data_IF_943532955008
#
_entry.id   IF_943532955008
#
_cell.length_a   1.000
_cell.length_b   1.000
_cell.length_c   1.000
_cell.angle_alpha   90.00
_cell.angle_beta   90.00
_cell.angle_gamma   90.00
#
_symmetry.space_group_name_H-M   'P 1'
#
loop_
_entity.id
_entity.type
_entity.pdbx_description
1 polymer ?
#
# COMPACT_ATOMS: atom_id res chain seq x y z
N UNK A 1 5.99 0.92 8.71
CA UNK A 1 6.71 1.19 8.11
C UNK A 1 7.71 2.31 9.14
N UNK A 2 7.38 3.07 9.95
CA UNK A 2 8.28 3.40 10.84
C UNK A 2 9.51 2.79 11.99
N UNK A 3 8.81 1.13 11.76
CA UNK A 3 9.96 0.78 12.17
C UNK A 3 10.83 0.35 11.18
N UNK A 4 10.71 -0.13 9.55
CA UNK A 4 11.18 -0.05 8.49
C UNK A 4 12.35 1.32 8.27
N UNK A 5 11.87 2.21 8.98
CA UNK A 5 12.60 3.40 9.00
C UNK A 5 13.84 4.06 9.68
N UNK A 6 13.41 3.01 11.10
CA UNK A 6 14.06 2.87 12.45
C UNK A 6 15.23 1.86 11.88
N UNK A 7 14.49 0.80 11.44
CA UNK A 7 15.96 -0.34 11.20
C UNK A 7 17.23 0.11 10.11
N UNK A 8 16.34 1.07 9.39
CA UNK A 8 17.25 2.12 8.08
C UNK A 8 18.74 3.05 8.90
N UNK A 9 18.15 3.25 10.24
CA UNK A 9 18.97 4.52 10.66
C UNK A 9 18.33 5.73 10.95
N UNK A 10 17.37 5.83 10.80
CA UNK A 10 16.70 7.18 10.68
C UNK A 10 15.17 7.44 10.92
N UNK A 11 14.86 8.19 11.40
CA UNK A 11 13.40 8.79 12.35
C UNK A 11 12.48 9.72 10.58
N UNK A 12 11.81 9.35 10.39
CA UNK A 12 11.10 10.01 9.17
C UNK A 12 10.23 11.30 10.02
N UNK A 13 10.53 12.54 9.17
CA UNK A 13 9.42 13.58 9.56
C UNK A 13 8.72 13.41 9.01
N UNK A 14 7.00 13.09 9.46
CA UNK A 14 6.01 12.49 9.22
C UNK A 14 5.15 14.28 9.17
N UNK A 15 5.07 15.32 8.12
CA UNK A 15 4.72 16.44 8.04
C UNK A 15 3.16 16.10 8.02
N UNK A 16 2.66 14.76 6.94
CA UNK A 16 0.95 14.58 7.02
C UNK A 16 0.65 13.27 7.00
N UNK A 17 -0.59 12.44 7.15
CA UNK A 17 -0.89 11.70 7.44
C UNK A 17 -2.44 11.51 6.91
N UNK A 18 -2.99 10.74 5.52
CA UNK A 18 -4.25 10.54 5.03
C UNK A 18 -4.08 8.82 4.85
N UNK A 19 -5.68 8.43 5.00
CA UNK A 19 -6.36 7.23 4.01
C UNK A 19 -6.67 7.35 3.18
N UNK A 20 -6.80 8.47 2.39
CA UNK A 20 -7.27 8.76 1.43
C UNK A 20 -5.68 8.91 0.20
N UNK A 21 -6.04 7.99 -0.54
CA UNK A 21 -4.14 7.61 -1.55
C UNK A 21 -4.45 8.65 -2.27
N UNK A 22 -5.65 9.26 -3.28
CA UNK A 22 -5.78 10.28 -4.15
C UNK A 22 -5.23 11.76 -3.25
N UNK A 23 -5.70 11.95 -2.41
CA UNK A 23 -5.13 13.03 -2.17
C UNK A 23 -3.27 13.20 -1.71
N UNK A 24 -2.90 12.30 -1.26
CA UNK A 24 -1.04 12.11 -0.62
C UNK A 24 -1.06 11.77 -1.91
N UNK A 25 -1.14 11.57 -3.39
CA UNK A 25 -0.39 11.04 -4.46
C UNK A 25 -0.72 12.76 -5.48
N UNK A 26 -2.06 13.25 -5.26
CA UNK A 26 -1.95 15.00 -5.88
C UNK A 26 -0.91 16.01 -4.58
N UNK A 27 -0.61 15.60 -3.39
CA UNK A 27 0.31 16.70 -2.50
C UNK A 27 1.42 16.21 -3.59
N UNK A 28 2.07 15.14 -3.90
CA UNK A 28 3.48 14.93 -4.46
C UNK A 28 4.05 15.28 -5.87
N UNK A 29 2.50 15.42 -6.39
CA UNK A 29 2.77 16.14 -7.72
C UNK A 29 2.56 17.54 -7.74
N UNK A 30 2.26 18.05 -6.58
CA UNK A 30 2.45 19.60 -6.61
C UNK A 30 3.15 19.55 -5.56
N UNK A 31 4.36 18.68 -5.46
CA UNK A 31 6.16 18.70 -5.26
C UNK A 31 6.23 19.23 -3.31
N UNK A 32 4.81 18.76 -2.99
CA UNK A 32 4.72 19.22 -1.41
C UNK A 32 5.46 18.24 -0.89
N UNK A 33 5.79 17.35 -0.79
CA UNK A 33 6.89 15.89 -0.07
C UNK A 33 7.19 14.42 -1.46
N UNK A 34 7.26 13.95 -0.24
CA UNK A 34 7.27 12.30 -0.80
C UNK A 34 6.34 11.60 0.01
N UNK A 35 5.86 10.80 -0.13
CA UNK A 35 5.23 9.10 0.15
C UNK A 35 5.77 8.17 0.11
N UNK A 36 5.56 7.58 1.19
CA UNK A 36 5.64 5.93 0.52
C UNK A 36 4.21 5.14 0.58
N UNK A 37 4.24 4.35 -0.29
CA UNK A 37 2.57 3.69 -0.98
C UNK A 37 3.21 2.88 -1.76
N UNK A 38 1.87 1.45 -1.84
CA UNK A 38 2.05 0.58 -2.46
C UNK A 38 2.13 0.85 -4.23
N UNK A 39 3.33 0.27 -4.75
CA UNK A 39 3.36 0.24 -6.31
C UNK A 39 2.10 -0.18 -7.05
N UNK A 40 1.16 -1.45 -6.65
CA UNK A 40 -0.01 -1.05 -7.67
C UNK A 40 -0.96 0.03 -7.63
N UNK A 41 -0.97 0.67 -6.22
CA UNK A 41 -1.71 2.04 -5.98
C UNK A 41 -1.23 3.09 -7.10
N UNK A 42 -0.12 3.43 -7.37
CA UNK A 42 0.74 4.10 -8.35
C UNK A 42 0.15 3.60 -9.47
N UNK A 43 0.68 2.61 -10.04
CA UNK A 43 0.10 2.04 -11.11
C UNK A 43 -1.14 2.32 -11.59
N UNK A 44 -2.28 2.08 -10.86
CA UNK A 44 -3.64 2.22 -11.09
C UNK A 44 -3.48 3.68 -11.16
N UNK A 45 -3.82 4.50 -10.11
CA UNK A 45 -4.35 6.03 -10.25
C UNK A 45 -3.44 7.26 -10.42
N UNK A 46 -2.10 6.99 -10.83
CA UNK A 46 -0.98 7.71 -11.45
C UNK A 46 -0.21 7.67 -12.40
N UNK A 47 -0.61 7.26 -12.98
CA UNK A 47 0.30 7.03 -14.47
C UNK A 47 0.60 8.20 -15.08
N UNK A 48 1.59 8.73 -14.62
CA UNK A 48 2.84 9.59 -15.34
C UNK A 48 2.80 11.25 -14.97
N UNK A 49 1.99 11.58 -13.24
CA UNK A 49 2.40 12.51 -12.84
C UNK A 49 4.04 12.94 -12.13
N UNK A 50 4.46 11.87 -11.68
CA UNK A 50 5.13 11.71 -10.92
C UNK A 50 6.39 10.21 -10.59
N UNK A 51 7.58 10.03 -10.94
CA UNK A 51 8.60 9.39 -10.34
C UNK A 51 8.41 8.18 -9.08
N UNK A 52 8.44 7.06 -9.42
CA UNK A 52 8.62 6.03 -8.78
C UNK A 52 9.99 5.71 -8.33
N UNK A 53 10.57 5.63 -6.67
CA UNK A 53 11.75 4.69 -6.83
C UNK A 53 11.30 3.76 -5.54
N UNK A 54 12.19 2.58 -6.23
CA UNK A 54 11.54 1.19 -5.65
C UNK A 54 12.71 0.94 -4.01
N UNK A 55 11.97 0.50 -2.92
CA UNK A 55 12.76 0.83 -2.14
C UNK A 55 13.47 -0.50 -1.57
N UNK A 56 14.61 -0.58 -1.85
CA UNK A 56 15.65 -1.83 -1.30
C UNK A 56 15.86 -2.46 -0.45
N UNK A 57 16.66 -1.34 0.40
CA UNK A 57 16.72 -1.03 1.76
C UNK A 57 16.18 -0.76 2.82
N UNK A 58 15.71 -1.07 3.84
CA UNK A 58 14.81 -2.65 4.08
C UNK A 58 14.23 -2.79 2.87
N UNK A 59 13.39 -4.20 2.82
CA UNK A 59 12.54 -4.12 1.75
C UNK A 59 10.75 -3.90 1.84
N UNK A 60 10.51 -3.50 1.86
CA UNK A 60 8.84 -3.59 2.30
C UNK A 60 7.97 -4.57 1.33
N UNK A 61 8.08 -5.56 2.03
CA UNK A 61 6.83 -6.83 1.34
C UNK A 61 5.61 -6.13 1.56
N UNK A 62 4.98 -6.04 0.43
CA UNK A 62 3.40 -5.82 0.61
C UNK A 62 2.52 -6.74 -0.17
N UNK A 63 1.67 -7.86 0.95
CA UNK A 63 1.33 -8.62 0.57
C UNK A 63 -0.54 -8.70 0.71
N UNK A 64 -1.12 -8.81 0.02
CA UNK A 64 -2.34 -8.65 0.13
C UNK A 64 -3.23 -10.00 0.92
N UNK A 65 -3.80 -9.97 1.96
CA UNK A 65 -4.42 -11.21 2.65
C UNK A 65 -6.27 -11.20 2.52
N UNK A 66 -6.45 -12.43 2.19
CA UNK A 66 -7.99 -12.85 2.08
C UNK A 66 -8.32 -13.06 3.84
N UNK A 67 -8.80 -12.36 4.81
CA UNK A 67 -9.47 -12.66 6.07
C UNK A 67 -10.71 -13.36 6.08
N UNK A 68 -10.94 -14.51 7.12
CA UNK A 68 -12.46 -14.70 7.18
C UNK A 68 -11.87 -15.35 8.64
N UNK A 69 -13.45 -14.98 9.59
CA UNK A 69 -13.72 -15.69 11.24
C UNK A 69 -12.85 -16.96 11.09
N UNK A 70 -12.10 -17.78 11.83
CA UNK A 70 -12.03 -19.06 11.93
C UNK A 70 -13.43 -19.53 12.23
N UNK A 71 -13.49 -21.18 12.25
CA UNK A 71 -15.10 -21.63 12.47
C UNK A 71 -16.14 -21.42 11.67
N UNK A 72 -15.87 -20.34 10.88
CA UNK A 72 -17.43 -19.73 10.52
C UNK A 72 -17.40 -20.13 8.45
N UNK A 73 -18.34 -21.14 8.34
CA UNK A 73 -18.65 -21.40 6.99
C UNK A 73 -18.79 -20.05 6.52
N UNK A 74 -18.24 -20.25 4.72
CA UNK A 74 -18.58 -18.92 4.17
C UNK A 74 -20.13 -19.13 3.44
N UNK A 75 -20.41 -17.57 3.04
CA UNK A 75 -22.03 -18.20 2.59
C UNK A 75 -21.78 -18.05 0.71
N UNK A 76 -22.63 -18.60 0.06
CA UNK A 76 -22.21 -19.08 -1.23
C UNK A 76 -21.30 -18.18 -2.32
N UNK A 77 -21.65 -16.86 -2.31
CA UNK A 77 -21.27 -15.70 -2.57
C UNK A 77 -19.72 -15.24 -2.14
N UNK A 78 -19.63 -15.28 -0.82
CA UNK A 78 -18.59 -15.36 -0.40
C UNK A 78 -17.43 -16.03 -0.20
N UNK A 79 -17.86 -17.64 -0.79
CA UNK A 79 -17.02 -18.68 -1.00
C UNK A 79 -16.71 -18.79 -2.68
N UNK A 80 -17.12 -18.05 -3.17
CA UNK A 80 -17.10 -18.12 -5.13
C UNK A 80 -15.58 -16.89 -5.00
N UNK A 81 -16.14 -15.81 -4.39
CA UNK A 81 -15.22 -14.54 -4.40
C UNK A 81 -14.06 -14.92 -3.24
N UNK A 82 -14.01 -15.49 -2.33
CA UNK A 82 -12.64 -16.52 -1.92
C UNK A 82 -11.66 -17.43 -2.93
N UNK A 83 -12.48 -18.56 -3.32
CA UNK A 83 -11.95 -19.10 -4.81
C UNK A 83 -11.25 -18.49 -6.07
N UNK A 84 -11.59 -17.12 -6.44
CA UNK A 84 -11.77 -16.66 -7.13
C UNK A 84 -10.19 -15.81 -7.05
N UNK A 85 -9.86 -15.11 -5.40
CA UNK A 85 -9.08 -14.17 -4.78
C UNK A 85 -7.75 -15.53 -5.17
N UNK A 86 -8.00 -16.91 -4.69
CA UNK A 86 -6.98 -17.79 -3.86
C UNK A 86 -6.06 -18.26 -5.09
N UNK A 87 -6.93 -17.86 -6.50
CA UNK A 87 -6.16 -18.75 -7.98
C UNK A 87 -5.01 -17.61 -8.69
N UNK A 88 -5.53 -16.24 -7.83
CA UNK A 88 -4.59 -15.05 -8.18
C UNK A 88 -3.08 -14.91 -7.55
#
# INVERSE_FOLDING_TARGET
>A
MLQRCAEAGFVPQVTFTSSLWDLLLEMVAENKGVIIICRPLVEKLYSGRGGCVPLKKPEFPWTLWLITKKNRSLPGAAKSLWDFCAKV
#
